data_IF_401610332718
#
_entry.id   IF_401610332718
#
_cell.length_a   1.000
_cell.length_b   1.000
_cell.length_c   1.000
_cell.angle_alpha   90.00
_cell.angle_beta   90.00
_cell.angle_gamma   90.00
#
_symmetry.space_group_name_H-M   'P 1'
#
loop_
_entity.id
_entity.type
_entity.pdbx_description
1 polymer ?
#
# COMPACT_ATOMS: atom_id res chain seq x y z
N UNK A 1 -35.84 9.72 -16.54
CA UNK A 1 -34.59 8.81 -16.23
C UNK A 1 -33.58 9.55 -16.61
N UNK A 2 -32.47 9.50 -15.52
CA UNK A 2 -31.24 10.16 -15.25
C UNK A 2 -30.36 9.33 -16.34
N UNK A 3 -29.20 10.03 -17.16
CA UNK A 3 -28.42 8.95 -17.75
C UNK A 3 -27.23 8.37 -16.65
N UNK A 4 -27.27 8.59 -15.72
CA UNK A 4 -26.77 8.01 -14.36
C UNK A 4 -27.60 6.71 -13.90
N UNK A 5 -29.09 6.44 -13.91
CA UNK A 5 -29.61 5.75 -13.98
C UNK A 5 -29.78 4.48 -14.76
N UNK A 6 -29.58 5.37 -15.85
CA UNK A 6 -30.03 4.36 -17.38
C UNK A 6 -28.13 3.45 -16.97
N UNK A 7 -27.62 3.99 -16.43
CA UNK A 7 -26.28 3.21 -16.13
C UNK A 7 -26.08 2.65 -15.30
N UNK A 8 -27.20 2.26 -14.24
CA UNK A 8 -27.23 1.58 -13.18
C UNK A 8 -26.63 1.93 -11.76
N UNK A 9 -26.24 3.41 -12.36
CA UNK A 9 -25.21 4.25 -11.07
C UNK A 9 -26.29 4.97 -9.54
N UNK A 10 -27.07 3.79 -9.20
CA UNK A 10 -27.81 4.28 -8.06
C UNK A 10 -26.79 4.95 -6.85
N UNK A 11 -27.62 5.57 -6.35
CA UNK A 11 -27.18 6.10 -4.79
C UNK A 11 -25.98 5.23 -4.09
N UNK A 12 -26.68 3.87 -3.85
CA UNK A 12 -26.10 3.11 -3.00
C UNK A 12 -24.73 2.54 -4.02
N UNK A 13 -24.46 2.32 -5.63
CA UNK A 13 -23.14 2.23 -6.02
C UNK A 13 -22.27 3.31 -6.16
N UNK A 14 -23.07 4.54 -6.20
CA UNK A 14 -22.10 5.88 -6.19
C UNK A 14 -21.35 5.65 -4.74
N UNK A 15 -22.19 5.03 -3.63
CA UNK A 15 -21.62 5.55 -2.40
C UNK A 15 -20.62 4.28 -2.27
N UNK A 16 -20.87 3.35 -2.90
CA UNK A 16 -19.65 2.14 -2.86
C UNK A 16 -18.94 2.35 -3.94
N UNK A 17 -18.47 3.45 -4.84
CA UNK A 17 -17.69 3.89 -5.85
C UNK A 17 -16.51 4.87 -4.82
N UNK A 18 -17.11 5.88 -4.00
CA UNK A 18 -16.67 6.68 -3.06
C UNK A 18 -15.47 5.79 -1.62
N UNK A 19 -16.29 5.10 -1.16
CA UNK A 19 -15.53 4.12 -0.46
C UNK A 19 -14.33 3.42 -0.89
N UNK A 20 -14.21 2.64 -2.25
CA UNK A 20 -13.36 2.03 -3.24
C UNK A 20 -12.19 3.38 -3.13
N UNK A 21 -12.59 3.74 -3.54
CA UNK A 21 -11.26 5.41 -3.98
C UNK A 21 -10.79 5.99 -2.47
N UNK A 22 -11.70 5.83 -1.71
CA UNK A 22 -11.49 6.20 -0.62
C UNK A 22 -10.13 5.01 0.43
N UNK A 23 -10.48 3.57 -0.05
CA UNK A 23 -9.72 2.58 0.09
C UNK A 23 -8.39 2.34 -0.63
N UNK A 24 -8.66 3.24 -1.77
CA UNK A 24 -7.58 2.81 -3.00
C UNK A 24 -6.68 4.25 -2.57
N UNK A 25 -6.78 5.54 -2.48
CA UNK A 25 -6.00 6.12 -1.33
C UNK A 25 -5.31 5.47 -0.79
N UNK A 26 -5.60 5.56 0.36
CA UNK A 26 -5.29 5.07 2.12
C UNK A 26 -3.78 3.95 1.04
N UNK A 27 -4.69 2.87 0.31
CA UNK A 27 -3.42 2.09 -0.01
C UNK A 27 -2.35 2.49 -1.00
N UNK A 28 -2.18 3.60 -1.44
CA UNK A 28 -1.48 4.10 -2.28
C UNK A 28 -0.66 5.38 -1.36
N UNK A 29 -0.88 6.09 -0.64
CA UNK A 29 -0.17 6.24 0.53
C UNK A 29 0.83 5.70 1.16
N UNK A 30 0.14 4.62 1.38
CA UNK A 30 0.88 3.53 2.37
C UNK A 30 2.17 3.05 0.90
N UNK A 31 1.87 2.61 0.09
CA UNK A 31 3.04 2.47 -0.78
C UNK A 31 4.08 3.69 -1.11
N UNK A 32 3.11 4.89 -0.95
CA UNK A 32 4.46 5.99 -1.42
C UNK A 32 5.24 6.43 0.19
N UNK A 33 4.37 6.06 1.19
CA UNK A 33 5.31 6.31 2.31
C UNK A 33 6.56 5.15 2.69
N UNK A 34 6.23 3.98 2.33
CA UNK A 34 7.33 2.94 1.93
C UNK A 34 8.68 2.98 1.00
N UNK A 35 8.56 4.69 0.55
CA UNK A 35 9.68 4.77 -1.13
C UNK A 35 9.40 4.57 -2.11
N UNK A 36 8.23 3.58 -3.04
CA UNK A 36 7.81 2.99 -4.07
C UNK A 36 7.06 4.29 -4.67
N UNK A 37 7.74 5.55 -4.66
CA UNK A 37 7.62 6.69 -5.50
C UNK A 37 8.16 6.64 -7.03
N UNK A 38 7.73 5.43 -7.81
CA UNK A 38 8.13 5.34 -9.10
C UNK A 38 6.50 5.19 -9.90
N UNK A 39 5.22 5.42 -9.28
CA UNK A 39 3.99 5.77 -10.06
C UNK A 39 4.18 6.05 -11.26
N UNK A 40 4.69 7.16 -11.30
CA UNK A 40 4.69 7.76 -12.63
C UNK A 40 5.61 6.56 -14.08
N UNK A 41 6.43 6.09 -14.06
CA UNK A 41 7.11 4.56 -14.65
C UNK A 41 6.51 3.62 -14.60
N UNK A 42 5.74 3.46 -14.04
CA UNK A 42 4.73 1.98 -13.68
C UNK A 42 3.29 2.35 -14.64
N UNK A 43 3.02 3.32 -14.32
CA UNK A 43 1.97 4.38 -15.28
C UNK A 43 2.09 4.30 -16.53
N UNK A 44 3.43 5.38 -16.89
CA UNK A 44 3.48 5.46 -18.27
C UNK A 44 3.37 4.70 -19.37
N UNK A 45 3.82 3.46 -18.82
CA UNK A 45 4.26 2.14 -19.90
C UNK A 45 2.39 1.60 -19.71
N UNK A 46 1.73 1.74 -19.33
CA UNK A 46 0.24 1.20 -19.76
C UNK A 46 -1.19 2.09 -20.01
N UNK A 47 -1.55 1.40 -21.07
CA UNK A 47 -3.04 2.21 -21.17
C UNK A 47 -4.11 1.66 -20.24
N UNK A 48 -4.65 2.27 -19.48
CA UNK A 48 -5.63 4.14 -19.86
C UNK A 48 -4.14 4.39 -19.46
N UNK A 49 -4.27 5.93 -19.60
CA UNK A 49 -3.51 7.10 -19.80
C UNK A 49 -4.55 8.01 -18.82
N UNK A 50 -3.75 8.36 -17.85
CA UNK A 50 -3.88 9.14 -17.08
C UNK A 50 -3.56 10.30 -16.71
N UNK A 51 -3.71 11.55 -16.64
CA UNK A 51 -3.42 12.72 -16.89
C UNK A 51 -2.35 13.15 -15.69
N UNK A 52 -1.94 12.72 -14.32
CA UNK A 52 -1.26 12.97 -13.88
C UNK A 52 0.05 11.98 -14.07
N UNK A 53 1.60 12.98 -14.06
CA UNK A 53 2.25 12.76 -14.25
C UNK A 53 3.15 12.60 -13.00
N UNK A 54 2.93 12.31 -12.07
CA UNK A 54 3.56 11.85 -10.47
C UNK A 54 4.64 10.76 -10.09
N UNK A 55 5.24 10.87 -9.49
CA UNK A 55 6.20 9.91 -9.02
C UNK A 55 5.50 8.84 -7.69
N UNK A 56 4.38 9.76 -7.58
CA UNK A 56 3.75 9.37 -6.24
C UNK A 56 2.18 8.70 -6.35
N UNK A 57 1.70 7.23 -6.13
CA UNK A 57 0.70 6.92 -6.16
C UNK A 57 -0.79 7.46 -6.06
N UNK A 58 -0.62 8.31 -4.57
CA UNK A 58 -1.45 9.09 -4.16
C UNK A 58 -2.29 10.05 -4.86
N UNK A 59 -1.24 10.21 -5.94
CA UNK A 59 -1.70 11.35 -6.93
C UNK A 59 -2.58 11.25 -8.05
N UNK A 60 -2.72 9.82 -8.15
CA UNK A 60 -3.30 8.91 -9.27
C UNK A 60 -4.66 8.17 -8.86
N UNK A 61 -4.73 8.19 -7.26
CA UNK A 61 -5.95 8.07 -6.46
C UNK A 61 -6.61 9.27 -6.39
N UNK A 62 -6.15 10.30 -6.20
CA UNK A 62 -6.71 11.23 -5.80
C UNK A 62 -7.38 11.93 -7.83
N UNK A 63 -6.76 11.71 -8.59
CA UNK A 63 -7.21 12.06 -10.02
C UNK A 63 -8.50 10.90 -10.10
N UNK A 64 -8.38 9.97 -9.64
CA UNK A 64 -9.77 9.01 -9.85
C UNK A 64 -10.99 9.98 -8.96
N UNK A 65 -10.82 10.04 -7.96
CA UNK A 65 -11.79 10.71 -6.78
C UNK A 65 -12.27 11.79 -7.67
N UNK A 66 -12.12 12.80 -8.61
CA UNK A 66 -12.00 13.98 -8.98
C UNK A 66 -13.02 13.65 -10.04
N UNK A 67 -11.98 12.76 -10.89
CA UNK A 67 -12.84 11.97 -12.49
C UNK A 67 -13.94 11.17 -12.10
N UNK A 68 -14.39 10.79 -11.15
CA UNK A 68 -15.63 10.43 -10.40
C UNK A 68 -16.79 11.38 -9.96
N UNK A 69 -16.26 12.41 -9.41
CA UNK A 69 -17.00 14.09 -9.40
C UNK A 69 -17.45 14.20 -10.55
N UNK A 70 -16.29 14.56 -11.64
CA UNK A 70 -16.97 15.15 -12.80
C UNK A 70 -17.44 13.98 -13.39
N UNK A 71 -17.50 12.98 -13.55
CA UNK A 71 -18.71 11.69 -13.80
C UNK A 71 -20.34 11.71 -13.19
N UNK A 72 -19.98 12.44 -12.40
CA UNK A 72 -21.72 12.07 -11.45
C UNK A 72 -21.87 14.05 -12.16
N UNK A 73 -21.11 15.03 -12.11
CA UNK A 73 -21.90 16.05 -12.53
C UNK A 73 -22.12 15.96 -14.11
N UNK A 74 -21.31 15.57 -14.87
CA UNK A 74 -22.12 15.36 -16.44
C UNK A 74 -23.12 14.30 -16.42
N UNK A 75 -23.01 13.65 -16.06
CA UNK A 75 -24.51 12.37 -15.99
C UNK A 75 -25.79 13.54 -15.37
N UNK A 76 -25.91 14.16 -14.78
CA UNK A 76 -26.56 15.19 -14.43
C UNK A 76 -26.88 16.27 -15.23
N UNK A 77 -25.90 16.88 -16.48
CA UNK A 77 -26.25 17.76 -17.28
C UNK A 77 -27.60 17.18 -17.88
N UNK A 78 -28.71 18.06 -18.61
CA UNK A 78 -29.52 17.50 -19.66
C UNK A 78 -29.03 17.78 -21.35
N UNK A 79 -27.64 17.80 -21.28
CA UNK A 79 -27.20 18.06 -22.74
C UNK A 79 -25.84 17.04 -22.63
N UNK A 80 -25.80 16.01 -21.96
CA UNK A 80 -25.37 15.12 -21.79
C UNK A 80 -25.47 13.72 -22.41
N UNK A 81 -24.38 13.48 -23.67
CA UNK A 81 -24.66 12.22 -24.69
C UNK A 81 -24.41 11.14 -23.66
N UNK A 82 -25.59 10.05 -23.90
CA UNK A 82 -25.34 8.63 -23.44
C UNK A 82 -23.81 7.78 -23.22
N UNK A 83 -23.26 8.06 -24.77
CA UNK A 83 -22.86 7.45 -25.68
C UNK A 83 -21.50 8.07 -24.52
N UNK A 84 -20.94 9.04 -24.98
CA UNK A 84 -20.20 10.06 -24.06
C UNK A 84 -20.13 9.74 -22.82
N UNK A 85 -20.93 9.42 -21.92
CA UNK A 85 -20.90 9.09 -20.50
C UNK A 85 -20.25 7.54 -19.90
N UNK A 86 -20.98 7.22 -21.39
CA UNK A 86 -20.59 5.38 -21.07
C UNK A 86 -19.19 5.13 -21.12
N UNK A 87 -18.68 5.58 -22.68
CA UNK A 87 -17.16 5.92 -22.65
C UNK A 87 -16.08 6.54 -21.84
N UNK A 88 -16.95 7.35 -20.71
CA UNK A 88 -16.21 7.43 -19.58
C UNK A 88 -15.66 6.90 -18.71
N UNK A 89 -17.22 6.40 -18.89
CA UNK A 89 -17.01 5.35 -17.02
C UNK A 89 -16.74 4.15 -17.41
N UNK A 90 -16.33 3.86 -18.68
CA UNK A 90 -15.77 2.39 -18.99
C UNK A 90 -14.23 2.76 -18.82
N UNK A 91 -13.81 3.94 -19.38
CA UNK A 91 -12.24 4.50 -19.01
C UNK A 91 -11.93 4.20 -17.34
N UNK A 92 -12.83 5.08 -16.97
CA UNK A 92 -12.73 5.10 -15.66
C UNK A 92 -12.47 3.87 -14.84
N UNK A 93 -13.54 3.15 -15.04
CA UNK A 93 -13.19 1.41 -14.25
C UNK A 93 -12.02 1.06 -14.45
N UNK A 94 -11.49 1.14 -15.73
CA UNK A 94 -9.95 0.56 -16.77
C UNK A 94 -8.96 1.24 -15.66
N UNK A 95 -9.36 2.61 -15.17
CA UNK A 95 -7.99 2.69 -14.91
C UNK A 95 -7.70 2.69 -12.76
N UNK A 96 -9.10 2.48 -12.57
CA UNK A 96 -9.45 1.52 -10.87
C UNK A 96 -8.91 0.41 -10.94
N UNK A 97 -8.66 -0.36 -11.99
CA UNK A 97 -8.61 -1.87 -11.94
C UNK A 97 -7.05 -1.94 -12.20
N UNK A 98 -6.69 -0.94 -13.06
CA UNK A 98 -4.55 -0.92 -13.48
C UNK A 98 -3.98 -0.78 -12.28
N UNK A 99 -4.67 1.19 -11.35
CA UNK A 99 -4.34 1.11 -10.17
C UNK A 99 -3.66 0.43 -8.91
N UNK A 100 -5.18 -0.41 -8.73
CA UNK A 100 -5.10 -1.67 -8.42
C UNK A 100 -4.41 -2.64 -8.45
N UNK A 101 -4.21 -2.54 -9.81
CA UNK A 101 -3.06 -4.15 -9.84
C UNK A 101 -1.72 -3.57 -9.68
N UNK A 102 -1.37 -2.15 -10.21
CA UNK A 102 0.04 -1.53 -9.80
C UNK A 102 0.44 -2.03 -8.24
N UNK A 103 -0.54 -1.47 -7.61
CA UNK A 103 -0.43 -1.84 -6.33
C UNK A 103 -0.24 -2.22 -5.51
N UNK A 104 -1.18 -3.55 -5.88
CA UNK A 104 -1.31 -5.03 -5.85
C UNK A 104 -0.05 -5.83 -6.04
N UNK A 105 0.96 -5.22 -7.29
CA UNK A 105 2.22 -5.60 -7.47
C UNK A 105 3.37 -5.33 -6.52
N UNK A 106 2.74 -3.97 -6.34
CA UNK A 106 3.63 -3.20 -5.32
C UNK A 106 3.54 -4.06 -4.37
N UNK A 107 2.75 -4.06 -3.26
CA UNK A 107 2.28 -4.83 -2.29
C UNK A 107 3.06 -6.55 -2.20
N UNK A 108 2.38 -7.54 -3.52
CA UNK A 108 3.30 -8.76 -3.17
C UNK A 108 5.01 -8.43 -3.29
N UNK A 109 5.41 -7.70 -3.72
CA UNK A 109 7.18 -7.68 -3.87
C UNK A 109 7.32 -7.31 -2.37
N UNK A 110 6.84 -6.59 -1.30
CA UNK A 110 6.57 -6.37 0.34
C UNK A 110 6.48 -7.94 0.54
N UNK A 111 5.31 -8.82 0.65
CA UNK A 111 5.24 -10.01 0.78
C UNK A 111 6.40 -11.42 0.94
N UNK A 112 6.79 -11.40 -0.16
CA UNK A 112 8.52 -12.19 -0.38
C UNK A 112 9.02 -11.71 0.36
N UNK A 113 9.54 -10.41 0.05
CA UNK A 113 10.53 -10.03 0.96
C UNK A 113 10.81 -10.02 2.42
N UNK A 114 9.58 -9.90 3.15
CA UNK A 114 9.57 -10.18 4.52
C UNK A 114 9.15 -12.03 4.98
N UNK A 115 8.99 -12.29 3.73
CA UNK A 115 8.90 -13.85 3.97
C UNK A 115 10.28 -14.49 4.01
N UNK A 116 11.17 -14.07 3.00
CA UNK A 116 12.60 -14.53 2.66
C UNK A 116 13.29 -13.99 4.01
N UNK A 117 13.28 -13.07 4.07
CA UNK A 117 13.92 -12.40 5.55
C UNK A 117 13.75 -12.72 6.74
N UNK A 118 12.43 -13.17 7.00
CA UNK A 118 11.72 -14.65 8.06
C UNK A 118 12.39 -15.63 8.03
N UNK A 119 12.54 -16.36 6.96
CA UNK A 119 13.23 -17.57 6.60
C UNK A 119 14.83 -17.43 6.68
N UNK A 120 15.14 -16.31 6.70
CA UNK A 120 16.85 -16.03 6.50
C UNK A 120 16.82 -15.85 8.31
N UNK A 121 16.35 -15.35 9.03
CA UNK A 121 16.65 -15.19 10.47
C UNK A 121 15.97 -16.51 10.84
N UNK A 122 15.79 -17.34 11.00
CA UNK A 122 14.89 -18.73 11.43
C UNK A 122 16.53 -19.31 11.06
N UNK A 123 17.23 -19.19 9.39
CA UNK A 123 18.48 -20.19 9.35
C UNK A 123 19.35 -19.74 10.21
N UNK A 124 19.26 -18.36 10.59
CA UNK A 124 20.71 -17.82 11.29
C UNK A 124 20.25 -18.28 12.74
N UNK A 125 19.33 -18.37 13.15
CA UNK A 125 19.05 -19.43 14.41
C UNK A 125 19.72 -20.63 14.75
N UNK A 126 20.04 -21.07 13.88
CA UNK A 126 21.00 -22.63 13.72
C UNK A 126 22.34 -22.33 13.04
N UNK A 127 22.45 -21.08 12.75
CA UNK A 127 23.85 -21.37 12.20
C UNK A 127 24.94 -20.69 13.06
N UNK A 128 26.31 -21.19 13.00
CA UNK A 128 26.94 -21.02 13.84
C UNK A 128 28.29 -19.77 13.36
N UNK A 129 28.00 -19.49 11.86
CA UNK A 129 28.25 -17.79 11.76
C UNK A 129 27.76 -16.71 12.29
N UNK A 130 28.89 -15.86 13.11
CA UNK A 130 28.44 -14.73 14.16
C UNK A 130 29.12 -13.66 13.15
N UNK A 131 29.46 -13.37 12.41
CA UNK A 131 29.62 -12.06 11.40
C UNK A 131 28.05 -12.09 10.45
N UNK A 132 27.85 -13.17 10.08
CA UNK A 132 26.10 -13.11 9.91
C UNK A 132 25.65 -12.74 10.39
N UNK A 133 25.18 -13.33 11.99
CA UNK A 133 24.39 -13.18 13.05
C UNK A 133 24.04 -11.67 13.60
N UNK A 134 25.08 -11.04 13.46
CA UNK A 134 25.66 -9.34 13.77
C UNK A 134 25.46 -8.03 12.70
N UNK A 135 25.40 -8.83 11.46
CA UNK A 135 25.07 -8.02 10.43
C UNK A 135 23.47 -8.06 10.40
N UNK A 136 22.44 -9.27 10.34
CA UNK A 136 21.60 -9.44 10.42
C UNK A 136 20.89 -8.68 12.00
N UNK A 137 21.51 -8.55 13.36
CA UNK A 137 21.15 -8.41 13.90
C UNK A 137 20.96 -6.25 13.96
N UNK A 138 22.04 -5.98 13.33
CA UNK A 138 22.31 -4.83 12.72
C UNK A 138 21.04 -4.25 12.13
N UNK A 139 20.45 -5.00 11.10
CA UNK A 139 19.53 -4.64 10.28
C UNK A 139 17.90 -4.75 11.20
N UNK A 140 18.14 -5.66 11.93
CA UNK A 140 16.64 -5.81 12.83
C UNK A 140 16.85 -4.78 13.51
N UNK A 141 17.45 -4.48 14.29
CA UNK A 141 17.70 -3.17 15.32
C UNK A 141 17.42 -1.97 14.83
N UNK A 142 17.90 -1.72 13.12
CA UNK A 142 17.14 -0.31 12.31
C UNK A 142 15.72 -0.58 12.03
N UNK A 143 15.55 -1.93 11.37
CA UNK A 143 14.07 -2.18 11.41
C UNK A 143 13.23 -1.76 12.16
N UNK A 144 13.92 -2.16 14.27
CA UNK A 144 12.60 -1.88 15.48
C UNK A 144 13.37 -0.37 15.28
N UNK A 145 14.05 0.59 15.35
CA UNK A 145 13.91 1.83 15.35
C UNK A 145 12.82 2.66 14.22
N UNK A 146 13.02 2.30 13.06
CA UNK A 146 11.84 2.64 11.67
C UNK A 146 10.19 2.24 12.40
N UNK A 147 10.14 1.38 12.88
CA UNK A 147 8.93 1.07 13.62
C UNK A 147 7.92 1.48 14.79
N UNK A 148 8.82 2.01 15.57
CA UNK A 148 9.02 2.44 16.77
C UNK A 148 8.96 4.21 16.15
N UNK A 149 9.18 4.66 15.42
CA UNK A 149 8.80 5.86 15.05
C UNK A 149 7.58 5.80 14.36
N UNK A 150 7.45 5.12 12.81
CA UNK A 150 5.92 4.88 12.47
C UNK A 150 4.85 5.00 13.81
N UNK A 151 5.06 3.56 14.86
CA UNK A 151 4.13 3.88 16.00
C UNK A 151 3.82 5.28 16.96
N UNK A 152 5.03 6.13 17.35
CA UNK A 152 4.71 7.24 17.81
C UNK A 152 4.32 8.81 16.84
N UNK A 153 4.30 8.19 15.10
CA UNK A 153 3.48 9.08 14.69
C UNK A 153 2.37 8.60 14.44
N UNK A 154 1.77 7.67 14.79
CA UNK A 154 0.55 6.78 14.22
C UNK A 154 -0.10 6.73 15.56
N UNK A 155 0.39 7.44 16.99
CA UNK A 155 0.05 8.26 18.13
C UNK A 155 -0.29 9.54 18.39
N UNK A 156 0.26 10.12 17.69
CA UNK A 156 0.26 11.70 17.80
C UNK A 156 -0.79 12.23 16.69
N UNK A 157 -1.00 11.80 15.53
CA UNK A 157 -2.00 11.79 14.61
C UNK A 157 -3.31 10.33 14.74
N UNK A 158 -4.41 11.07 14.91
CA UNK A 158 -5.54 10.18 15.23
C UNK A 158 -5.73 8.89 14.73
N UNK A 159 -4.78 8.02 13.93
CA UNK A 159 -4.81 6.86 13.03
C UNK A 159 -5.54 5.61 13.43
N UNK A 160 -6.66 5.68 13.20
CA UNK A 160 -7.31 4.17 13.22
C UNK A 160 -6.56 3.42 13.67
N UNK A 161 -7.51 2.75 14.92
CA UNK A 161 -6.36 2.00 15.81
C UNK A 161 -6.04 0.67 15.24
N UNK A 162 -6.86 0.27 14.48
CA UNK A 162 -5.95 -1.25 13.20
C UNK A 162 -4.95 -1.41 13.13
N UNK A 163 -4.24 -0.14 12.29
CA UNK A 163 -3.17 0.42 11.71
C UNK A 163 -1.79 0.23 13.12
N UNK A 164 -2.02 1.03 14.27
CA UNK A 164 -1.27 0.99 15.65
C UNK A 164 -1.01 -0.14 16.28
N UNK A 165 -2.63 -0.74 15.90
CA UNK A 165 -1.76 -2.48 16.37
C UNK A 165 -1.66 -3.21 15.80
N UNK A 166 -1.10 -3.01 14.62
CA UNK A 166 -0.98 -3.96 13.74
C UNK A 166 0.53 -3.34 13.24
N UNK A 167 1.08 -2.22 13.89
CA UNK A 167 2.22 -1.80 13.66
C UNK A 167 2.96 -2.31 15.08
N UNK A 168 2.44 -2.41 15.84
CA UNK A 168 3.17 -3.17 17.35
C UNK A 168 3.04 -4.27 17.44
N UNK A 169 1.98 -5.59 16.62
CA UNK A 169 2.69 -6.66 16.37
C UNK A 169 3.47 -6.76 15.59
N UNK A 170 4.41 -6.34 14.78
CA UNK A 170 5.12 -6.43 13.74
C UNK A 170 6.20 -5.77 14.39
N UNK A 171 6.62 -5.06 15.51
CA UNK A 171 7.58 -4.33 16.42
C UNK A 171 7.56 -5.51 17.56
N UNK A 172 6.48 -6.72 17.86
CA UNK A 172 6.68 -7.33 18.31
C UNK A 172 7.37 -9.04 18.12
N UNK A 173 7.20 -9.14 16.88
CA UNK A 173 7.40 -10.10 16.04
C UNK A 173 9.30 -9.41 15.58
N UNK A 174 9.28 -8.65 15.28
CA UNK A 174 10.82 -8.19 15.48
C UNK A 174 11.73 -8.07 16.93
N UNK A 175 11.19 -7.87 17.70
CA UNK A 175 11.88 -8.16 18.53
C UNK A 175 11.85 -9.45 19.07
N UNK A 176 11.65 -10.36 18.97
CA UNK A 176 11.41 -11.72 19.07
C UNK A 176 12.32 -12.56 18.26
N UNK A 177 12.30 -11.60 16.72
CA UNK A 177 13.76 -12.60 16.31
C UNK A 177 14.55 -11.88 16.78
N UNK A 178 15.14 -10.50 17.03
CA UNK A 178 16.36 -10.23 17.59
C UNK A 178 16.79 -11.03 18.83
N UNK A 179 15.81 -10.95 19.82
CA UNK A 179 16.11 -12.18 20.96
C UNK A 179 16.55 -13.12 20.49
N UNK A 180 16.01 -13.97 19.67
CA UNK A 180 16.23 -15.41 19.75
C UNK A 180 17.85 -15.45 18.85
N UNK A 181 18.43 -14.28 18.16
CA UNK A 181 19.31 -14.21 17.67
C UNK A 181 20.96 -13.52 18.84
N UNK A 182 20.35 -12.98 19.44
CA UNK A 182 21.34 -12.58 20.81
C UNK A 182 21.55 -13.83 21.61
N UNK A 183 20.32 -14.22 22.05
CA UNK A 183 20.58 -15.97 22.67
C UNK A 183 21.47 -16.99 21.77
N UNK A 184 21.09 -16.86 20.58
CA UNK A 184 22.31 -17.51 19.75
C UNK A 184 23.58 -16.90 19.84
N UNK A 185 24.07 -15.96 19.67
CA UNK A 185 25.57 -15.14 19.63
C UNK A 185 25.67 -15.76 21.38
N UNK A 186 25.05 -15.83 22.54
CA UNK A 186 25.59 -16.00 23.32
C UNK A 186 25.63 -17.60 23.78
N UNK A 187 25.16 -18.18 23.09
CA UNK A 187 25.37 -19.46 22.75
C UNK A 187 27.28 -19.85 22.73
N UNK A 188 26.82 -19.32 20.72
CA UNK A 188 27.87 -19.13 20.53
C UNK A 188 29.38 -19.07 21.33
N UNK A 189 29.55 -17.74 22.08
CA UNK A 189 30.26 -17.61 23.13
C UNK A 189 30.42 -18.31 24.02
N UNK A 190 29.78 -19.40 24.82
CA UNK A 190 29.90 -20.04 26.01
C UNK A 190 30.46 -21.49 25.17
N UNK A 191 30.62 -21.90 24.05
CA UNK A 191 30.76 -22.93 23.25
C UNK A 191 32.02 -22.69 23.08
N UNK A 192 33.25 -22.20 23.53
CA UNK A 192 34.35 -21.85 23.19
C UNK A 192 34.80 -21.68 24.95
#
# INVERSE_FOLDING_TARGET
>A
MTPLSSLGLNSDKQQHIRELLISLEQDAGYSDERGKRNAFQKMQRCFPPFNTRSDAFSDYAIELKLEFERLLELGQRSDCSYELLEQYSERFLVKIAFLKQCLAKVSQSFGKNTSDWQQHLQSLQYSDDREAIYKALAKQKHYEAQLKQKITKAETIEAQSANQHALQLRLQRCQNSTTALRQRLDLLKHKN
#
